data_IF_206473896724
#
_entry.id   IF_206473896724
#
_cell.length_a   1.000
_cell.length_b   1.000
_cell.length_c   1.000
_cell.angle_alpha   90.00
_cell.angle_beta   90.00
_cell.angle_gamma   90.00
#
_symmetry.space_group_name_H-M   'P 1'
#
loop_
_entity.id
_entity.type
_entity.pdbx_description
1 polymer ?
#
# COMPACT_ATOMS: atom_id res chain seq x y z
N UNK A 1 -16.23 15.40 -9.91
CA UNK A 1 -14.83 15.66 -8.78
C UNK A 1 -14.32 14.15 -8.34
N UNK A 2 -12.86 13.59 -8.96
CA UNK A 2 -12.42 12.53 -8.28
C UNK A 2 -11.83 13.01 -6.82
N UNK A 3 -12.59 12.05 -5.95
CA UNK A 3 -12.28 11.95 -5.07
C UNK A 3 -11.48 11.24 -4.72
N UNK A 4 -10.24 11.88 -4.62
CA UNK A 4 -8.53 11.10 -4.42
C UNK A 4 -8.58 10.62 -2.89
N UNK A 5 -8.53 9.53 -2.46
CA UNK A 5 -8.57 9.47 -1.18
C UNK A 5 -6.80 9.28 -0.58
N UNK A 6 -7.03 10.44 0.23
CA UNK A 6 -5.58 10.82 0.70
C UNK A 6 -5.01 9.78 1.86
N UNK A 7 -4.07 9.54 1.84
CA UNK A 7 -3.94 8.52 3.53
C UNK A 7 -2.35 9.63 3.43
N UNK A 8 -2.55 9.69 4.61
CA UNK A 8 -1.23 10.61 5.74
C UNK A 8 -0.41 10.22 5.77
N UNK A 9 0.61 11.10 6.71
CA UNK A 9 1.86 10.39 7.26
C UNK A 9 1.81 11.10 9.14
N UNK A 10 2.44 10.23 9.56
CA UNK A 10 2.28 10.27 11.09
C UNK A 10 2.32 11.96 11.45
N UNK A 11 3.45 12.73 10.87
CA UNK A 11 3.28 13.85 10.80
C UNK A 11 1.33 15.22 10.60
N UNK A 12 1.23 14.63 9.72
CA UNK A 12 -0.20 15.08 9.61
C UNK A 12 -1.25 14.77 10.52
N UNK A 13 -1.33 13.95 11.11
CA UNK A 13 -2.41 13.12 12.01
C UNK A 13 -1.93 14.42 13.35
N UNK A 14 -0.67 14.20 13.70
CA UNK A 14 0.24 15.07 15.05
C UNK A 14 -0.15 16.36 14.35
N UNK A 15 -0.68 17.56 13.43
CA UNK A 15 -0.68 18.56 13.29
C UNK A 15 -2.76 18.41 13.36
N UNK A 16 -3.22 17.34 12.91
CA UNK A 16 -4.46 17.55 12.90
C UNK A 16 -5.23 17.45 14.12
N UNK A 17 -4.22 16.55 15.31
CA UNK A 17 -4.48 16.60 16.51
C UNK A 17 -4.38 17.97 17.83
N UNK A 18 -3.22 18.11 16.98
CA UNK A 18 -3.10 20.06 17.60
C UNK A 18 -3.97 20.69 17.10
N UNK A 19 -4.09 20.69 15.95
CA UNK A 19 -5.59 21.29 15.33
C UNK A 19 -6.64 21.54 16.19
N UNK A 20 -7.32 20.14 15.87
CA UNK A 20 -7.73 20.32 16.98
C UNK A 20 -7.93 20.28 18.70
N UNK A 21 -6.89 20.33 19.43
CA UNK A 21 -6.80 20.62 20.38
C UNK A 21 -6.68 22.45 20.96
N UNK A 22 -5.91 22.67 20.31
CA UNK A 22 -5.30 24.05 20.34
C UNK A 22 -6.33 25.46 19.33
N UNK A 23 -6.80 24.48 17.89
CA UNK A 23 -7.28 25.13 17.41
C UNK A 23 -8.52 25.77 17.54
N UNK A 24 -9.35 24.57 18.14
CA UNK A 24 -10.67 24.21 17.67
C UNK A 24 -11.29 24.13 19.19
N UNK A 25 -10.24 23.93 20.13
CA UNK A 25 -10.14 24.24 21.99
C UNK A 25 -10.89 22.77 22.34
N UNK A 26 -10.94 21.77 21.47
CA UNK A 26 -10.95 20.40 22.11
C UNK A 26 -10.16 19.68 23.20
N UNK A 27 -10.33 19.48 24.38
CA UNK A 27 -9.72 18.59 25.23
C UNK A 27 -9.28 17.37 24.65
N UNK A 28 -8.07 17.22 24.78
CA UNK A 28 -7.44 15.53 24.54
C UNK A 28 -8.26 14.51 24.80
N UNK A 29 -8.11 14.81 26.49
CA UNK A 29 -9.25 13.88 26.92
C UNK A 29 -10.65 13.25 26.29
N UNK A 30 -11.37 14.32 25.26
CA UNK A 30 -12.20 14.09 24.47
C UNK A 30 -11.78 13.56 23.67
N UNK A 31 -10.54 13.54 22.95
CA UNK A 31 -10.65 13.28 21.42
C UNK A 31 -9.84 11.42 21.67
N UNK A 32 -9.38 11.18 22.74
CA UNK A 32 -9.36 9.98 23.24
C UNK A 32 -10.48 9.23 23.91
N UNK A 33 -10.99 9.48 24.24
CA UNK A 33 -13.06 9.24 24.69
C UNK A 33 -13.11 8.71 23.46
N UNK A 34 -13.68 9.95 22.46
CA UNK A 34 -13.88 9.47 20.88
C UNK A 34 -13.47 8.15 20.90
N UNK A 35 -11.90 8.12 20.31
CA UNK A 35 -11.16 7.33 19.20
C UNK A 35 -11.43 5.92 20.52
N UNK A 36 -11.21 5.94 21.69
CA UNK A 36 -11.75 4.79 22.64
C UNK A 36 -13.01 4.02 22.58
N UNK A 37 -13.70 5.02 22.54
CA UNK A 37 -15.31 4.74 22.10
C UNK A 37 -15.26 3.77 21.03
N UNK A 38 -14.89 4.52 19.85
CA UNK A 38 -14.91 4.33 18.67
C UNK A 38 -14.59 2.71 18.05
N UNK A 39 -13.49 2.60 18.67
CA UNK A 39 -12.51 1.41 19.06
C UNK A 39 -13.52 0.11 19.52
N UNK A 40 -14.51 0.50 20.74
CA UNK A 40 -14.63 -0.64 21.24
C UNK A 40 -16.42 -0.69 20.55
N UNK A 41 -16.88 0.16 20.01
CA UNK A 41 -18.05 0.38 18.74
C UNK A 41 -17.65 -0.88 17.77
N UNK A 42 -16.73 -0.89 16.94
CA UNK A 42 -16.26 -1.46 15.47
C UNK A 42 -16.06 -2.81 16.09
N UNK A 43 -14.97 -2.88 17.21
CA UNK A 43 -14.91 -4.48 17.72
C UNK A 43 -15.93 -5.37 18.19
N UNK A 44 -17.29 -4.30 18.86
CA UNK A 44 -18.44 -4.88 19.12
C UNK A 44 -19.68 -5.60 18.05
N UNK A 45 -19.24 -4.36 16.82
CA UNK A 45 -20.17 -4.87 16.07
C UNK A 45 -19.62 -5.93 14.89
N UNK A 46 -17.66 -6.03 14.77
CA UNK A 46 -17.17 -7.16 14.04
C UNK A 46 -17.49 -8.13 14.80
N UNK A 47 -17.29 -8.05 15.73
CA UNK A 47 -17.01 -9.63 17.17
C UNK A 47 -18.41 -9.73 18.16
N UNK A 48 -19.58 -9.81 17.61
CA UNK A 48 -21.05 -9.82 18.38
C UNK A 48 -21.11 -11.31 19.65
N UNK A 49 -20.68 -12.42 19.03
CA UNK A 49 -20.13 -13.67 20.00
C UNK A 49 -19.00 -13.37 21.16
N UNK A 50 -17.83 -12.34 20.38
CA UNK A 50 -16.93 -12.20 21.76
C UNK A 50 -17.46 -11.88 23.16
N UNK A 51 -16.99 -12.39 23.90
CA UNK A 51 -17.28 -12.30 25.75
C UNK A 51 -16.07 -11.58 26.29
N UNK A 52 -15.21 -12.34 26.31
CA UNK A 52 -13.30 -11.95 26.89
C UNK A 52 -12.61 -11.16 26.33
N UNK A 53 -12.08 -10.08 26.57
CA UNK A 53 -11.06 -9.10 25.65
C UNK A 53 -9.90 -8.83 26.86
N UNK A 54 -8.81 -9.22 25.91
CA UNK A 54 -7.15 -8.71 26.52
C UNK A 54 -6.91 -7.49 25.82
N UNK A 55 -6.94 -6.32 26.83
CA UNK A 55 -5.87 -5.22 26.03
C UNK A 55 -4.72 -4.80 26.47
N UNK A 56 -3.87 -4.93 25.50
CA UNK A 56 -2.44 -4.84 25.99
C UNK A 56 -1.94 -3.14 25.88
N UNK A 57 -1.71 -2.46 26.44
CA UNK A 57 -1.47 -0.96 26.54
C UNK A 57 -0.37 -0.73 26.92
N UNK A 58 -0.32 -0.17 26.09
CA UNK A 58 1.55 0.84 26.02
C UNK A 58 1.71 2.10 26.89
N UNK A 59 2.90 2.97 26.82
CA UNK A 59 3.21 3.92 27.63
C UNK A 59 2.40 5.24 26.92
N UNK A 60 2.20 5.26 25.62
CA UNK A 60 1.49 6.21 24.79
C UNK A 60 -0.11 6.82 24.66
N UNK A 61 -0.27 7.54 24.17
CA UNK A 61 -1.90 7.76 23.78
C UNK A 61 -2.46 6.64 23.51
N UNK A 62 -1.84 5.71 22.59
CA UNK A 62 -2.32 4.38 22.08
C UNK A 62 -2.88 3.79 23.39
N UNK A 63 -2.20 3.40 24.30
CA UNK A 63 -2.54 3.04 24.94
C UNK A 63 -3.98 3.73 26.22
N UNK A 64 -3.60 4.39 26.18
CA UNK A 64 -5.14 5.54 27.08
C UNK A 64 -6.25 5.49 25.91
N UNK A 65 -6.12 5.47 24.65
CA UNK A 65 -7.12 4.59 23.45
C UNK A 65 -7.75 3.56 24.05
N UNK A 66 -6.63 2.34 24.64
CA UNK A 66 -6.90 1.15 24.81
C UNK A 66 -7.73 0.36 25.92
N UNK A 67 -7.03 1.87 27.49
CA UNK A 67 -7.58 1.95 28.41
C UNK A 67 -9.34 1.83 28.48
N UNK A 68 -9.73 3.44 27.33
CA UNK A 68 -10.55 3.77 27.44
C UNK A 68 -12.13 2.47 26.53
N UNK A 69 -11.27 2.02 25.89
CA UNK A 69 -11.74 0.96 24.86
C UNK A 69 -12.54 0.23 25.55
N UNK A 70 -11.63 -0.57 26.76
CA UNK A 70 -11.45 -1.61 27.59
C UNK A 70 -12.41 -1.23 28.81
N UNK A 71 -13.07 0.07 28.60
CA UNK A 71 -14.22 0.65 29.95
C UNK A 71 -15.35 0.61 29.23
N UNK A 72 -15.59 0.80 27.82
CA UNK A 72 -16.63 0.81 27.45
C UNK A 72 -17.08 -0.82 26.32
N UNK A 73 -15.86 -1.52 26.82
CA UNK A 73 -16.56 -3.26 26.67
C UNK A 73 -17.28 -3.43 27.67
N UNK A 74 -16.40 -3.09 28.66
CA UNK A 74 -17.45 -3.58 30.00
C UNK A 74 -18.62 -2.66 30.50
N UNK A 75 -18.94 -1.20 29.63
CA UNK A 75 -20.49 -1.06 29.68
C UNK A 75 -21.27 -1.55 28.74
N UNK A 76 -20.51 -1.98 28.26
CA UNK A 76 -21.82 -3.22 27.04
C UNK A 76 -22.10 -4.39 27.87
N UNK A 77 -21.58 -5.18 28.79
CA UNK A 77 -21.81 -5.97 29.53
C UNK A 77 -20.81 -7.01 29.06
N UNK A 78 -19.97 -7.01 28.52
CA UNK A 78 -18.58 -7.83 28.34
C UNK A 78 -17.23 -7.78 29.55
N UNK A 79 -16.51 -8.87 29.19
CA UNK A 79 -15.48 -9.07 29.97
C UNK A 79 -14.29 -8.35 29.48
N UNK A 80 -13.42 -6.86 30.71
CA UNK A 80 -11.86 -7.07 29.83
C UNK A 80 -10.72 -7.25 31.35
N UNK A 81 -10.14 -7.40 30.60
CA UNK A 81 -8.74 -7.41 31.24
C UNK A 81 -7.83 -6.34 30.67
N UNK A 82 -6.68 -6.01 30.99
CA UNK A 82 -5.64 -5.21 31.04
C UNK A 82 -4.35 -5.79 31.47
N UNK A 83 -3.30 -5.35 30.41
CA UNK A 83 -2.20 -5.96 30.67
C UNK A 83 -1.28 -4.51 30.35
N UNK A 84 -0.88 -4.06 31.02
CA UNK A 84 -0.11 -2.62 31.00
C UNK A 84 1.25 -3.24 30.64
N UNK A 85 2.02 -2.86 29.46
CA UNK A 85 3.36 -3.07 29.28
C UNK A 85 4.40 -1.93 29.65
N UNK A 86 4.12 -0.99 30.43
CA UNK A 86 5.30 -0.05 30.76
C UNK A 86 4.43 0.39 32.35
N UNK A 87 5.21 1.48 32.87
CA UNK A 87 5.56 1.69 34.16
C UNK A 87 4.49 2.99 34.05
N UNK A 88 3.52 3.04 35.20
CA UNK A 88 2.16 3.69 34.93
C UNK A 88 2.88 5.12 34.74
N UNK A 89 3.52 5.58 35.42
CA UNK A 89 4.49 6.64 35.14
C UNK A 89 4.74 7.55 33.71
N UNK A 90 4.49 7.01 33.17
CA UNK A 90 4.93 6.62 32.11
C UNK A 90 3.68 7.97 31.08
N UNK A 91 2.74 6.94 31.37
CA UNK A 91 1.64 7.87 30.91
C UNK A 91 1.58 9.22 30.82
N UNK A 92 0.98 9.80 29.82
CA UNK A 92 -0.09 11.24 29.80
C UNK A 92 -1.33 11.23 30.85
N UNK A 93 -1.31 12.59 30.93
CA UNK A 93 -2.32 12.96 32.06
C UNK A 93 -3.84 11.67 32.16
N UNK A 94 -3.79 12.36 30.13
CA UNK A 94 -5.23 11.78 30.00
C UNK A 94 -5.18 9.80 30.31
N UNK A 95 -4.24 9.42 29.76
CA UNK A 95 -3.82 8.29 29.90
C UNK A 95 -4.37 7.66 31.41
N UNK A 96 -3.60 8.33 32.08
CA UNK A 96 -3.39 8.13 33.84
C UNK A 96 -5.10 8.19 34.19
N UNK A 97 -5.48 9.48 33.23
CA UNK A 97 -7.08 9.48 34.48
C UNK A 97 -7.62 8.02 33.76
N UNK A 98 -7.90 8.12 32.32
CA UNK A 98 -8.65 6.56 32.18
C UNK A 98 -8.28 5.62 32.92
N UNK A 99 -6.39 5.04 33.49
CA UNK A 99 -6.49 4.18 34.04
C UNK A 99 -7.39 4.01 35.39
N UNK A 100 -7.16 5.23 35.48
CA UNK A 100 -7.34 5.38 37.51
C UNK A 100 -9.06 4.92 37.37
N UNK A 101 -10.03 5.86 36.33
CA UNK A 101 -11.32 5.41 36.16
C UNK A 101 -11.94 4.05 35.97
N UNK A 102 -10.98 3.48 34.91
CA UNK A 102 -10.98 1.88 34.50
C UNK A 102 -11.14 1.29 35.81
N UNK A 103 -9.91 1.40 36.69
CA UNK A 103 -9.32 0.83 37.68
C UNK A 103 -10.96 0.90 38.58
N UNK A 104 -12.02 1.68 39.07
CA UNK A 104 -12.85 2.24 39.68
C UNK A 104 -14.17 1.14 39.09
N UNK A 105 -13.87 0.71 38.14
CA UNK A 105 -15.38 0.60 37.15
C UNK A 105 -15.02 -1.55 37.52
N UNK A 106 -13.80 -1.36 38.56
CA UNK A 106 -13.56 -2.97 38.64
C UNK A 106 -12.72 -4.37 37.83
N UNK A 107 -12.32 -3.24 36.83
CA UNK A 107 -11.37 -3.95 35.42
C UNK A 107 -10.10 -4.49 36.39
N UNK A 108 -9.88 -5.79 35.98
CA UNK A 108 -9.16 -6.44 36.21
C UNK A 108 -7.65 -6.02 35.46
N UNK A 109 -6.62 -5.07 36.17
CA UNK A 109 -6.11 -4.72 35.18
C UNK A 109 -3.88 -5.47 35.99
N UNK A 110 -2.92 -5.72 35.37
CA UNK A 110 -2.11 -5.85 35.90
C UNK A 110 -0.59 -5.41 34.97
N UNK A 111 0.59 -5.39 35.82
CA UNK A 111 1.44 -5.04 34.98
C UNK A 111 2.29 -6.40 34.72
N UNK A 112 2.45 -5.67 33.47
CA UNK A 112 3.42 -6.60 32.22
C UNK A 112 4.80 -8.04 33.52
N UNK A 113 5.13 -6.79 33.88
CA UNK A 113 6.82 -6.72 34.62
C UNK A 113 6.19 -8.12 36.05
N UNK A 114 4.59 -8.17 36.91
CA UNK A 114 4.89 -8.84 37.26
C UNK A 114 4.14 -10.43 36.35
N UNK A 115 4.38 -10.55 35.57
CA UNK A 115 3.97 -11.57 34.41
C UNK A 115 5.36 -12.34 33.72
N UNK A 116 5.41 -13.52 33.85
CA UNK A 116 6.03 -14.45 32.52
C UNK A 116 5.70 -13.77 31.35
N UNK A 117 6.40 -14.27 30.60
CA UNK A 117 5.58 -14.27 29.26
C UNK A 117 4.84 -15.47 28.62
N UNK A 118 5.06 -16.60 29.35
CA UNK A 118 3.99 -17.67 29.69
C UNK A 118 2.78 -17.44 30.48
N UNK A 119 2.59 -16.50 31.33
CA UNK A 119 1.36 -16.10 31.63
C UNK A 119 0.59 -15.10 31.08
N UNK A 120 1.54 -14.30 30.05
CA UNK A 120 0.88 -13.49 29.66
C UNK A 120 0.01 -13.77 28.06
N UNK A 121 1.11 -14.96 27.71
CA UNK A 121 0.29 -15.92 26.56
C UNK A 121 -0.75 -16.78 27.05
N UNK A 122 -0.60 -17.26 28.05
CA UNK A 122 -1.89 -18.11 28.54
C UNK A 122 -3.35 -17.05 28.70
N UNK A 123 -3.13 -16.17 28.76
CA UNK A 123 -4.24 -14.92 29.29
C UNK A 123 -4.67 -14.47 27.95
N UNK A 124 -3.65 -14.05 27.14
CA UNK A 124 -4.03 -13.83 25.15
C UNK A 124 -4.85 -15.43 24.77
N UNK A 125 -4.57 -16.60 25.28
CA UNK A 125 -5.22 -17.68 24.39
C UNK A 125 -6.75 -17.90 25.48
N UNK A 126 -6.60 -17.39 26.91
CA UNK A 126 -7.93 -17.67 27.13
C UNK A 126 -9.13 -16.40 27.47
N UNK A 127 -8.53 -15.47 26.08
CA UNK A 127 -9.65 -14.09 25.53
C UNK A 127 -9.89 -14.57 24.31
N UNK A 128 -10.98 -14.07 24.41
CA UNK A 128 -11.81 -14.31 22.61
C UNK A 128 -11.26 -13.08 21.42
N UNK A 129 -10.76 -12.19 21.89
CA UNK A 129 -9.96 -11.01 21.54
C UNK A 129 -9.13 -10.43 22.19
N UNK A 130 -7.57 -10.40 21.36
CA UNK A 130 -6.65 -9.67 22.07
C UNK A 130 -6.58 -7.88 21.38
N UNK A 131 -6.26 -6.90 22.28
CA UNK A 131 -6.74 -5.59 21.29
C UNK A 131 -5.23 -5.24 21.58
N UNK A 132 -4.19 -4.97 20.85
CA UNK A 132 -3.36 -4.35 20.43
C UNK A 132 -3.45 -2.68 20.45
N UNK A 133 -3.29 -2.31 21.74
CA UNK A 133 -2.82 -0.42 22.46
C UNK A 133 -1.58 -0.57 22.39
N UNK A 134 -0.70 -1.05 22.11
CA UNK A 134 1.06 -0.67 22.51
C UNK A 134 1.49 0.61 22.27
N UNK A 135 1.04 0.27 20.43
CA UNK A 135 2.32 1.51 20.15
C UNK A 135 1.54 1.81 19.13
N UNK A 136 0.90 3.25 18.74
CA UNK A 136 0.43 3.94 17.47
C UNK A 136 1.02 4.83 16.72
N UNK A 137 0.84 5.79 15.79
CA UNK A 137 1.35 6.62 15.12
C UNK A 137 2.28 7.49 15.57
N UNK A 138 2.48 7.30 16.37
CA UNK A 138 4.13 8.39 17.34
C UNK A 138 5.08 7.24 17.30
N UNK A 139 4.77 5.94 17.39
CA UNK A 139 5.89 5.33 17.12
C UNK A 139 6.79 5.09 16.02
N UNK A 140 8.29 4.70 16.08
CA UNK A 140 9.42 4.57 14.98
C UNK A 140 10.09 3.00 15.39
N UNK A 141 10.40 2.73 14.12
CA UNK A 141 11.01 1.25 14.30
C UNK A 141 10.46 0.44 15.24
N UNK A 142 11.65 -0.90 14.70
CA UNK A 142 11.07 -1.87 15.97
C UNK A 142 10.54 -1.47 17.35
N UNK A 143 9.66 -2.32 17.92
CA UNK A 143 9.05 -2.49 19.14
C UNK A 143 10.44 -2.91 20.08
N UNK A 144 10.75 -2.51 21.41
CA UNK A 144 11.66 -2.86 22.10
C UNK A 144 11.58 -3.67 23.85
N UNK A 145 12.53 -3.49 24.22
CA UNK A 145 11.69 -4.20 25.71
C UNK A 145 10.54 -4.52 26.49
N UNK A 146 9.99 -4.19 27.09
CA UNK A 146 8.83 -4.76 27.94
C UNK A 146 7.82 -4.88 26.30
N UNK A 147 7.50 -3.93 25.66
CA UNK A 147 6.43 -3.68 24.41
C UNK A 147 7.09 -4.93 23.68
N UNK A 148 7.98 -5.39 23.59
CA UNK A 148 8.79 -6.46 22.54
C UNK A 148 8.24 -7.85 22.61
N UNK A 149 8.14 -7.96 24.10
CA UNK A 149 8.13 -9.19 25.07
C UNK A 149 6.56 -9.42 25.14
N UNK A 150 5.76 -8.30 25.08
CA UNK A 150 3.87 -8.59 24.87
C UNK A 150 3.76 -8.44 24.06
N UNK A 151 4.56 -8.11 22.55
CA UNK A 151 4.20 -8.62 21.14
C UNK A 151 4.67 -9.80 20.86
N UNK A 152 5.65 -10.79 21.40
CA UNK A 152 6.24 -11.97 21.17
C UNK A 152 4.93 -12.64 22.01
N UNK A 153 4.82 -12.91 23.33
CA UNK A 153 3.89 -13.08 24.29
C UNK A 153 2.34 -13.29 23.52
N UNK A 154 1.43 -12.56 22.85
CA UNK A 154 0.77 -13.03 22.33
C UNK A 154 0.43 -12.66 21.22
N UNK A 155 1.48 -13.07 20.26
CA UNK A 155 1.74 -13.80 18.98
C UNK A 155 1.32 -14.90 18.76
N UNK A 156 0.38 -15.87 18.26
CA UNK A 156 0.18 -16.68 17.49
C UNK A 156 -1.32 -16.73 18.80
N UNK A 157 -1.44 -15.75 19.67
CA UNK A 157 -2.86 -15.89 20.14
C UNK A 157 -4.06 -16.12 18.95
N UNK A 158 -5.64 -15.71 18.82
CA UNK A 158 -6.75 -15.83 18.30
C UNK A 158 -6.81 -14.99 17.50
N UNK A 159 -7.87 -13.97 17.91
CA UNK A 159 -7.93 -12.96 16.77
C UNK A 159 -7.47 -11.29 17.75
N UNK A 160 -6.54 -10.67 17.14
CA UNK A 160 -6.25 -9.70 17.30
C UNK A 160 -6.47 -8.45 16.47
N UNK A 161 -6.94 -7.38 17.34
CA UNK A 161 -7.56 -6.13 16.45
C UNK A 161 -6.66 -5.18 17.43
N UNK A 162 -5.85 -4.44 16.35
CA UNK A 162 -4.90 -3.19 16.90
C UNK A 162 -5.69 -1.94 16.50
N UNK A 163 -5.05 -0.96 17.60
CA UNK A 163 -5.56 0.20 18.08
C UNK A 163 -4.49 1.12 16.79
N UNK A 164 -4.56 1.84 16.04
CA UNK A 164 -4.53 2.74 15.41
C UNK A 164 -3.48 2.17 14.21
N UNK A 165 -2.58 1.40 14.63
CA UNK A 165 -2.09 0.93 13.84
C UNK A 165 -0.91 -0.15 14.59
N UNK A 166 -1.01 -1.63 14.06
CA UNK A 166 -0.61 -3.03 14.17
C UNK A 166 0.98 -2.33 15.13
N UNK A 167 1.79 -3.02 16.49
CA UNK A 167 2.58 -2.92 16.98
C UNK A 167 3.63 -3.14 16.43
N UNK A 168 4.60 -2.27 15.78
CA UNK A 168 5.54 -2.59 15.00
C UNK A 168 5.68 -2.74 13.90
N UNK A 169 4.27 -1.84 12.64
CA UNK A 169 4.57 -1.42 11.55
C UNK A 169 4.74 -0.12 11.73
N UNK A 170 5.72 0.34 10.94
CA UNK A 170 6.13 2.31 10.79
C UNK A 170 4.61 2.59 10.17
N UNK A 171 4.05 4.10 10.47
CA UNK A 171 2.80 4.39 10.49
C UNK A 171 3.53 5.09 9.26
N UNK A 172 4.67 5.85 8.54
CA UNK A 172 5.29 6.72 7.75
C UNK A 172 5.05 5.78 6.37
N UNK A 173 5.66 5.18 6.48
CA UNK A 173 6.55 3.84 5.43
C UNK A 173 5.68 2.44 5.25
N UNK A 174 5.37 2.06 6.22
CA UNK A 174 4.76 0.46 6.14
C UNK A 174 5.81 -0.37 6.87
N UNK A 175 7.01 0.16 7.03
CA UNK A 175 8.61 -0.87 7.44
C UNK A 175 7.74 -1.61 8.74
N UNK A 176 8.75 -2.85 8.54
CA UNK A 176 8.74 -3.65 9.73
C UNK A 176 9.57 -4.49 9.68
N UNK A 177 10.85 -4.02 10.96
CA UNK A 177 11.99 -4.29 10.99
C UNK A 177 11.97 -5.70 11.73
N UNK A 178 11.77 -5.84 12.81
CA UNK A 178 11.93 -6.88 13.61
C UNK A 178 10.42 -7.88 14.27
N UNK A 179 9.97 -6.96 14.62
CA UNK A 179 8.67 -8.19 15.12
C UNK A 179 7.45 -6.67 14.94
N UNK A 180 6.12 -7.38 14.60
CA UNK A 180 5.32 -6.44 14.72
C UNK A 180 3.87 -7.53 15.40
N UNK A 181 2.58 -6.90 15.46
CA UNK A 181 1.76 -7.82 15.70
C UNK A 181 1.03 -7.52 14.48
N UNK A 182 0.58 -9.04 13.68
CA UNK A 182 -0.69 -9.09 12.72
C UNK A 182 -1.60 -9.09 13.19
N UNK A 183 -2.78 -8.61 12.83
CA UNK A 183 -4.10 -8.11 13.35
C UNK A 183 -4.89 -8.77 11.64
N UNK A 184 -6.34 -9.21 12.48
CA UNK A 184 -7.29 -9.45 12.28
C UNK A 184 -7.90 -7.74 11.07
N UNK A 185 -7.86 -7.35 12.34
CA UNK A 185 -8.21 -5.97 12.05
C UNK A 185 -7.83 -4.65 12.97
N UNK A 186 -7.48 -3.60 11.76
CA UNK A 186 -7.01 -2.37 12.47
C UNK A 186 -8.34 -1.43 12.79
N UNK A 187 -8.20 -0.66 13.94
CA UNK A 187 -9.06 0.46 14.27
C UNK A 187 -8.25 1.44 13.87
N UNK A 188 -8.32 2.19 13.12
CA UNK A 188 -7.50 3.14 13.09
C UNK A 188 -8.23 5.04 13.36
N UNK A 189 -7.80 5.95 13.81
CA UNK A 189 -8.60 7.17 14.01
C UNK A 189 -8.09 8.55 12.97
N UNK A 190 -9.02 8.88 12.75
CA UNK A 190 -9.19 10.27 11.69
C UNK A 190 -8.91 10.09 10.44
N UNK A 191 -7.53 9.24 9.75
CA UNK A 191 -7.88 8.88 8.56
C UNK A 191 -6.64 8.02 8.28
N UNK A 192 -6.64 7.03 7.23
CA UNK A 192 -5.36 5.93 7.41
C UNK A 192 -4.16 6.49 7.14
N UNK A 193 -3.11 5.99 7.85
CA UNK A 193 -1.80 6.13 7.87
C UNK A 193 -1.21 5.90 6.76
N UNK A 194 -0.14 6.46 6.09
CA UNK A 194 0.32 5.80 5.42
C UNK A 194 0.74 4.40 5.33
N UNK A 195 1.59 4.07 6.29
CA UNK A 195 1.64 3.24 6.70
C UNK A 195 0.63 1.76 6.63
N UNK A 196 -0.43 1.65 6.63
CA UNK A 196 -1.30 0.85 6.37
C UNK A 196 -1.23 0.21 5.60
N UNK A 197 -1.21 0.79 4.08
CA UNK A 197 -1.43 0.95 3.08
C UNK A 197 -0.12 0.29 2.37
N UNK A 198 0.94 -0.25 2.49
CA UNK A 198 2.42 0.00 2.13
C UNK A 198 2.64 -1.65 2.68
N UNK A 199 2.73 -2.50 1.77
CA UNK A 199 3.40 -3.31 2.20
C UNK A 199 5.36 -3.44 2.43
N UNK A 200 5.67 -3.72 3.55
CA UNK A 200 4.99 -4.98 4.33
C UNK A 200 4.03 -4.76 5.45
N UNK A 201 3.85 -3.56 5.92
CA UNK A 201 3.36 -3.34 6.82
C UNK A 201 1.45 -3.55 6.44
N UNK A 202 1.03 -3.47 5.53
CA UNK A 202 -0.40 -3.49 5.11
C UNK A 202 -0.64 -4.98 4.93
N UNK A 203 0.31 -6.45 4.81
CA UNK A 203 0.27 -7.50 5.54
C UNK A 203 -0.32 -7.73 6.78
N UNK A 204 0.24 -7.04 7.43
CA UNK A 204 0.06 -7.00 9.35
C UNK A 204 -1.32 -6.39 9.51
N UNK A 205 -2.24 -5.67 9.17
CA UNK A 205 -3.31 -4.85 9.27
C UNK A 205 -4.73 -5.29 9.47
N UNK A 206 -4.89 -6.33 8.13
CA UNK A 206 -5.95 -7.10 8.87
C UNK A 206 -7.16 -6.00 7.43
N UNK A 207 -8.01 -6.15 7.92
CA UNK A 207 -9.57 -5.28 7.44
C UNK A 207 -8.88 -4.18 8.55
N UNK A 208 -9.30 -2.65 7.69
CA UNK A 208 -9.05 -1.06 8.41
C UNK A 208 -10.37 -0.51 8.41
N UNK A 209 -10.65 -0.33 9.59
CA UNK A 209 -11.70 0.54 9.91
C UNK A 209 -11.20 1.71 10.62
N UNK A 210 -12.03 3.19 10.16
CA UNK A 210 -11.92 4.32 10.48
C UNK A 210 -12.90 4.90 11.33
N UNK A 211 -12.11 5.20 12.58
CA UNK A 211 -13.19 6.02 13.47
C UNK A 211 -12.73 7.47 13.78
N UNK A 212 -14.10 8.37 14.03
CA UNK A 212 -13.88 9.56 14.19
C UNK A 212 -13.08 10.12 15.80
N UNK A 213 -12.57 11.16 15.98
CA UNK A 213 -11.89 11.63 17.26
C UNK A 213 -12.82 13.00 17.44
N UNK A 214 -14.32 12.81 16.78
CA UNK A 214 -15.34 13.46 17.30
C UNK A 214 -14.93 15.81 16.50
N UNK A 215 -14.01 15.11 15.14
CA UNK A 215 -13.87 16.13 14.35
C UNK A 215 -14.17 16.11 13.17
N UNK A 216 -14.31 16.76 12.16
CA UNK A 216 -14.42 16.06 10.11
C UNK A 216 -13.62 16.61 10.30
N UNK A 217 -12.69 14.94 9.27
CA UNK A 217 -11.21 15.13 8.53
C UNK A 217 -11.15 16.14 8.16
N UNK A 218 -11.72 16.93 7.57
CA UNK A 218 -11.48 17.89 6.48
C UNK A 218 -11.85 18.96 6.96
N UNK A 219 -11.75 19.60 8.56
CA UNK A 219 -11.58 20.60 9.22
C UNK A 219 -9.81 20.52 9.74
N UNK A 220 -9.15 19.09 9.83
CA UNK A 220 -8.02 19.43 10.86
C UNK A 220 -6.98 18.85 9.91
N UNK A 221 -7.14 17.59 8.38
CA UNK A 221 -6.37 16.71 7.93
C UNK A 221 -6.08 18.25 7.19
N UNK A 222 -4.73 18.47 6.30
CA UNK A 222 -4.66 18.99 4.76
C UNK A 222 -5.11 18.19 3.92
N UNK A 223 -5.64 19.80 3.14
CA UNK A 223 -6.78 19.23 1.41
C UNK A 223 -6.17 18.35 0.88
N UNK A 224 -4.53 17.71 1.02
CA UNK A 224 -3.85 17.23 -0.25
C UNK A 224 -3.01 16.38 0.56
N UNK A 225 -2.59 14.71 0.55
CA UNK A 225 -1.42 14.29 0.75
C UNK A 225 -0.36 14.10 -0.37
N UNK A 226 0.78 13.89 -0.48
CA UNK A 226 1.90 13.31 -0.85
C UNK A 226 1.31 11.47 -1.13
N UNK A 227 0.58 11.25 -0.86
CA UNK A 227 -0.02 9.76 -0.92
C UNK A 227 -1.32 9.63 -1.24
N UNK A 228 -2.02 9.44 -2.68
CA UNK A 228 -3.13 8.24 -2.45
C UNK A 228 -3.50 6.65 -2.86
N UNK A 229 -4.91 6.32 -2.27
CA UNK A 229 -5.09 5.10 -2.29
C UNK A 229 -5.99 4.69 -3.59
N UNK A 230 -6.22 3.80 -3.95
CA UNK A 230 -7.04 3.43 -4.39
C UNK A 230 -7.92 2.05 -4.25
N UNK A 231 -9.12 2.20 -4.21
CA UNK A 231 -9.98 1.04 -4.27
C UNK A 231 -10.60 0.78 -5.51
N UNK A 232 -10.93 -0.38 -5.11
CA UNK A 232 -12.58 -0.93 -6.49
C UNK A 232 -13.36 -0.44 -6.70
N UNK A 233 -13.60 0.29 -5.51
CA UNK A 233 -14.60 1.36 -5.63
C UNK A 233 -14.28 2.69 -6.54
N UNK A 234 -13.90 2.90 -6.70
CA UNK A 234 -12.51 4.01 -7.20
C UNK A 234 -12.97 4.13 -8.80
N UNK A 235 -12.76 2.44 -9.11
CA UNK A 235 -12.72 2.19 -10.89
C UNK A 235 -13.28 2.52 -11.65
N UNK A 236 -14.57 2.74 -11.44
CA UNK A 236 -15.81 3.48 -12.26
C UNK A 236 -15.83 4.56 -12.73
N UNK A 237 -15.05 5.44 -11.67
CA UNK A 237 -14.49 7.32 -11.66
C UNK A 237 -13.26 7.67 -12.83
N UNK A 238 -12.52 6.46 -12.58
CA UNK A 238 -10.97 6.74 -13.77
C UNK A 238 -11.09 5.90 -14.97
N UNK A 239 -11.95 4.91 -15.23
CA UNK A 239 -12.52 5.07 -16.29
C UNK A 239 -13.12 6.17 -17.69
N UNK A 240 -12.82 6.09 -18.94
CA UNK A 240 -12.48 7.21 -19.80
C UNK A 240 -14.16 7.03 -20.31
N UNK A 241 -14.70 8.44 -20.21
CA UNK A 241 -16.27 8.40 -20.58
C UNK A 241 -16.18 8.35 -21.77
N UNK A 242 -16.91 7.30 -22.12
CA UNK A 242 -17.10 6.86 -23.90
C UNK A 242 -18.89 7.63 -24.32
N UNK A 243 -18.60 8.29 -25.29
CA UNK A 243 -19.44 8.65 -26.33
C UNK A 243 -20.76 7.58 -26.68
N UNK A 244 -21.41 7.63 -27.04
CA UNK A 244 -22.66 6.90 -28.05
C UNK A 244 -22.15 6.56 -29.01
N UNK A 245 -21.28 7.92 -29.70
CA UNK A 245 -20.92 7.71 -31.03
C UNK A 245 -19.81 7.73 -31.22
N UNK A 246 -18.85 6.84 -30.33
CA UNK A 246 -17.50 6.64 -30.23
C UNK A 246 -17.01 5.19 -31.06
N UNK A 247 -16.42 5.76 -32.01
CA UNK A 247 -15.10 5.17 -33.21
C UNK A 247 -13.98 4.46 -33.05
N UNK A 248 -13.60 3.50 -33.26
CA UNK A 248 -12.61 2.34 -32.92
C UNK A 248 -11.01 3.60 -33.08
N UNK A 249 -11.05 5.02 -34.15
CA UNK A 249 -10.11 5.86 -34.23
C UNK A 249 -10.04 6.68 -33.02
N UNK A 250 -11.51 6.92 -32.02
CA UNK A 250 -11.23 7.63 -31.06
C UNK A 250 -10.60 6.43 -29.97
N UNK A 251 -10.75 5.74 -29.50
CA UNK A 251 -9.89 4.68 -28.30
C UNK A 251 -8.35 4.46 -28.62
N UNK A 252 -8.60 5.28 -29.68
CA UNK A 252 -6.64 4.71 -30.23
C UNK A 252 -6.07 3.78 -30.92
N UNK A 253 -4.82 4.12 -31.59
CA UNK A 253 -4.30 2.66 -31.98
C UNK A 253 -2.53 2.54 -31.00
N UNK A 254 -2.95 1.69 -30.27
CA UNK A 254 -1.31 0.82 -29.45
C UNK A 254 -0.52 0.19 -30.40
N UNK A 255 0.40 0.32 -30.31
CA UNK A 255 1.84 -0.33 -31.22
C UNK A 255 2.49 -1.34 -29.51
N UNK A 256 2.30 -2.26 -29.93
CA UNK A 256 3.18 -2.94 -28.67
C UNK A 256 4.25 -3.84 -29.74
N UNK A 257 5.66 -3.22 -29.43
CA UNK A 257 7.22 -3.46 -29.47
C UNK A 257 7.72 -4.60 -28.86
N UNK A 258 7.65 -5.95 -28.46
CA UNK A 258 8.49 -7.05 -28.23
C UNK A 258 8.28 -8.23 -29.03
N UNK A 259 8.83 -9.37 -27.87
CA UNK A 259 8.98 -10.68 -28.33
C UNK A 259 10.66 -11.06 -29.11
N UNK A 260 11.07 -12.15 -28.85
CA UNK A 260 12.11 -12.65 -29.45
C UNK A 260 11.63 -14.07 -29.70
N UNK A 261 12.82 -15.05 -30.17
CA UNK A 261 12.68 -16.62 -30.34
C UNK A 261 12.44 -17.17 -29.57
N UNK A 262 13.02 -16.72 -28.31
CA UNK A 262 12.84 -17.53 -26.91
C UNK A 262 11.13 -16.87 -25.98
N UNK A 263 11.09 -15.35 -26.08
CA UNK A 263 9.61 -15.12 -25.40
C UNK A 263 8.46 -14.32 -26.40
N UNK A 264 7.90 -15.75 -27.35
CA UNK A 264 7.30 -15.41 -28.08
C UNK A 264 5.96 -14.96 -27.91
N UNK A 265 5.39 -15.83 -26.48
CA UNK A 265 4.23 -14.89 -26.18
C UNK A 265 4.20 -13.77 -25.05
N UNK A 266 5.21 -13.04 -24.94
CA UNK A 266 4.77 -11.98 -24.03
C UNK A 266 4.42 -10.62 -24.74
N UNK A 267 4.65 -10.31 -26.24
CA UNK A 267 3.79 -9.16 -26.89
C UNK A 267 2.56 -9.37 -27.00
N UNK A 268 2.07 -10.33 -27.17
CA UNK A 268 0.63 -11.14 -27.68
C UNK A 268 -0.61 -11.04 -26.11
N UNK A 269 0.36 -11.34 -25.25
CA UNK A 269 -0.17 -10.89 -23.46
C UNK A 269 -0.31 -10.12 -23.54
N UNK A 270 0.81 -8.72 -23.73
CA UNK A 270 0.36 -7.02 -23.73
C UNK A 270 -0.45 -6.77 -24.69
N UNK A 271 -0.59 -6.74 -25.79
CA UNK A 271 -1.78 -6.68 -26.84
C UNK A 271 -3.30 -7.05 -26.52
N UNK A 272 -3.20 -8.48 -26.14
CA UNK A 272 -4.77 -8.92 -25.42
C UNK A 272 -5.08 -7.68 -24.67
N UNK A 273 -4.45 -7.37 -23.69
CA UNK A 273 -4.16 -6.19 -22.24
C UNK A 273 -4.67 -4.77 -22.90
N UNK A 274 -4.18 -4.45 -23.63
CA UNK A 274 -4.58 -3.26 -24.49
C UNK A 274 -5.95 -3.55 -25.30
N UNK A 275 -6.46 -4.36 -25.43
CA UNK A 275 -7.47 -4.98 -26.65
C UNK A 275 -8.70 -4.60 -24.79
N UNK A 276 -8.62 -5.48 -24.12
CA UNK A 276 -9.27 -5.94 -23.04
C UNK A 276 -9.27 -4.50 -22.35
N UNK A 277 -8.62 -3.50 -21.80
CA UNK A 277 -8.38 -2.08 -21.78
C UNK A 277 -9.32 -1.15 -22.40
N UNK A 278 -9.79 -1.62 -23.82
CA UNK A 278 -10.61 -0.85 -24.40
C UNK A 278 -9.78 -0.15 -26.01
N UNK A 279 -8.60 -0.40 -26.60
CA UNK A 279 -8.18 -0.14 -27.19
C UNK A 279 -8.74 -0.16 -28.77
N UNK A 280 -9.04 0.75 -29.60
CA UNK A 280 -9.33 1.35 -30.87
C UNK A 280 -8.52 0.03 -31.68
N UNK A 281 -7.81 0.06 -31.41
CA UNK A 281 -6.96 -1.05 -32.43
C UNK A 281 -5.30 -1.39 -31.45
N UNK A 282 -5.05 -2.56 -32.17
CA UNK A 282 -3.53 -2.66 -31.73
C UNK A 282 -2.44 -3.51 -32.58
N UNK A 283 -1.50 -3.25 -32.86
CA UNK A 283 -0.41 -3.13 -33.97
C UNK A 283 0.44 -4.16 -32.71
N UNK A 284 0.85 -5.47 -33.63
CA UNK A 284 2.10 -6.14 -32.97
C UNK A 284 3.24 -5.81 -33.42
N UNK A 285 4.25 -5.73 -33.28
CA UNK A 285 5.80 -5.62 -33.54
C UNK A 285 6.87 -7.16 -32.77
N UNK A 286 6.34 -7.65 -33.41
CA UNK A 286 7.34 -8.96 -33.03
C UNK A 286 7.96 -9.78 -33.77
N UNK A 287 8.92 -10.72 -33.72
CA UNK A 287 9.45 -11.83 -34.59
C UNK A 287 8.84 -12.63 -35.46
N UNK A 288 8.66 -13.01 -36.03
CA UNK A 288 7.69 -14.02 -36.81
C UNK A 288 7.32 -15.46 -35.89
N UNK A 289 8.10 -15.94 -35.34
CA UNK A 289 7.85 -16.83 -34.15
C UNK A 289 7.01 -16.62 -33.31
N UNK A 290 6.45 -15.27 -33.05
CA UNK A 290 5.24 -15.08 -32.21
C UNK A 290 4.07 -15.38 -33.30
N UNK A 291 3.81 -15.38 -34.61
CA UNK A 291 2.97 -15.16 -34.90
C UNK A 291 1.90 -16.63 -35.01
N UNK A 292 2.98 -17.47 -34.71
CA UNK A 292 1.81 -18.87 -34.48
C UNK A 292 0.79 -18.57 -33.59
N UNK A 293 0.70 -17.16 -32.60
CA UNK A 293 -0.76 -16.97 -31.70
C UNK A 293 -1.53 -16.26 -32.92
N UNK A 294 -1.63 -15.73 -34.23
CA UNK A 294 -2.24 -14.92 -34.34
C UNK A 294 -3.31 -15.43 -35.17
N UNK A 295 -3.44 -16.73 -35.14
CA UNK A 295 -4.62 -17.70 -35.60
C UNK A 295 -5.86 -17.35 -34.41
N UNK A 296 -5.07 -17.95 -33.08
CA UNK A 296 -6.04 -17.57 -32.32
C UNK A 296 -6.84 -16.00 -31.42
N UNK A 297 -5.98 -14.81 -32.23
CA UNK A 297 -6.19 -13.44 -32.32
C UNK A 297 -6.09 -12.82 -33.10
N UNK A 298 -7.28 -13.34 -34.20
CA UNK A 298 -7.22 -12.17 -35.18
C UNK A 298 -7.94 -10.81 -35.18
N UNK A 299 -8.02 -10.38 -33.94
CA UNK A 299 -8.31 -9.25 -33.65
C UNK A 299 -7.34 -8.08 -33.83
N UNK A 300 -5.98 -8.82 -33.28
CA UNK A 300 -4.30 -8.03 -33.50
C UNK A 300 -4.29 -8.16 -35.27
N UNK A 301 -3.44 -7.16 -35.53
CA UNK A 301 -2.68 -6.80 -36.07
C UNK A 301 -1.07 -6.74 -36.15
N UNK A 302 -0.68 -8.25 -36.84
CA UNK A 302 0.90 -7.95 -36.72
C UNK A 302 1.65 -7.34 -37.74
N UNK A 303 2.26 -6.51 -37.69
CA UNK A 303 3.54 -5.86 -38.56
C UNK A 303 4.60 -6.52 -39.23
N UNK A 304 4.80 -5.73 -40.28
CA UNK A 304 6.49 -6.46 -40.95
C UNK A 304 7.43 -6.17 -39.73
N UNK A 305 8.70 -6.46 -39.27
CA UNK A 305 9.45 -6.28 -38.39
C UNK A 305 10.92 -6.71 -39.02
N UNK A 306 11.95 -6.58 -38.62
CA UNK A 306 13.49 -7.00 -39.12
C UNK A 306 13.98 -7.83 -37.75
N UNK A 307 14.39 -8.46 -37.94
CA UNK A 307 15.10 -9.46 -36.47
C UNK A 307 16.71 -9.57 -37.00
N UNK A 308 17.28 -9.94 -36.28
CA UNK A 308 18.87 -10.71 -35.60
C UNK A 308 18.49 -11.58 -34.59
N UNK A 309 19.41 -13.10 -35.63
CA UNK A 309 19.17 -14.00 -34.73
C UNK A 309 17.91 -14.07 -33.53
N UNK A 310 16.89 -13.85 -34.64
CA UNK A 310 15.68 -14.10 -33.52
C UNK A 310 15.21 -12.92 -32.61
N UNK A 311 15.72 -11.39 -32.79
CA UNK A 311 15.48 -10.75 -31.52
C UNK A 311 15.09 -9.53 -32.97
N UNK A 312 14.18 -8.36 -32.27
CA UNK A 312 13.88 -7.46 -33.34
C UNK A 312 15.25 -6.59 -33.47
N UNK A 313 15.64 -5.93 -34.67
CA UNK A 313 16.59 -5.42 -34.76
C UNK A 313 16.24 -3.72 -34.94
N UNK A 314 16.92 -3.03 -35.16
CA UNK A 314 16.82 -1.62 -35.02
C UNK A 314 15.82 -0.67 -36.52
N UNK A 315 16.37 -1.23 -37.49
CA UNK A 315 15.08 -1.59 -38.96
C UNK A 315 13.91 -1.52 -38.50
N UNK A 316 13.40 -2.39 -37.65
CA UNK A 316 11.95 -2.62 -37.17
C UNK A 316 11.37 -1.10 -36.71
N UNK A 317 12.13 -0.23 -36.08
CA UNK A 317 11.32 0.94 -36.07
C UNK A 317 11.19 2.07 -37.78
N UNK A 318 12.13 1.84 -38.25
CA UNK A 318 11.77 2.41 -39.57
C UNK A 318 10.58 1.99 -40.72
N UNK A 319 10.08 0.42 -40.54
CA UNK A 319 9.31 -0.33 -41.16
C UNK A 319 7.56 0.24 -40.15
N UNK A 320 7.62 0.28 -39.27
CA UNK A 320 6.69 0.63 -38.37
C UNK A 320 6.38 1.81 -38.91
N UNK A 321 6.97 3.08 -38.56
CA UNK A 321 7.09 4.30 -38.85
C UNK A 321 6.63 4.98 -40.46
N UNK A 322 7.23 4.07 -41.14
CA UNK A 322 6.49 4.24 -42.99
C UNK A 322 5.15 3.45 -42.82
N UNK A 323 4.63 2.62 -42.46
CA UNK A 323 3.08 2.27 -42.43
C UNK A 323 2.39 2.27 -41.34
N UNK A 324 2.29 3.00 -40.06
CA UNK A 324 1.80 3.14 -39.12
C UNK A 324 1.95 4.64 -38.69
N UNK A 325 3.39 5.26 -38.97
CA UNK A 325 3.25 6.99 -38.53
C UNK A 325 2.24 7.84 -38.38
N UNK A 326 2.11 8.55 -37.40
CA UNK A 326 1.19 9.51 -37.05
C UNK A 326 -0.25 8.87 -37.14
N UNK A 327 -0.48 7.42 -36.85
CA UNK A 327 -1.47 6.99 -36.30
C UNK A 327 -1.56 6.22 -35.18
N UNK A 328 -0.40 5.76 -34.63
CA UNK A 328 -0.07 5.29 -32.99
C UNK A 328 -0.48 6.71 -32.39
N UNK A 329 -0.88 6.07 -31.08
CA UNK A 329 -1.48 7.28 -30.06
C UNK A 329 -0.54 6.80 -28.63
N UNK A 330 -0.16 5.33 -28.88
CA UNK A 330 1.04 4.45 -27.61
C UNK A 330 1.77 3.65 -27.97
N UNK A 331 2.93 3.34 -27.39
CA UNK A 331 3.82 2.53 -27.75
C UNK A 331 3.75 1.37 -26.14
N UNK A 332 4.08 0.67 -26.32
CA UNK A 332 4.22 -0.64 -25.19
C UNK A 332 5.60 -1.23 -25.56
N UNK A 333 6.87 -0.93 -24.65
CA UNK A 333 7.92 -1.72 -25.44
C UNK A 333 8.83 -2.57 -24.07
N UNK A 334 9.09 -3.37 -24.64
CA UNK A 334 10.30 -4.52 -23.45
C UNK A 334 9.60 -5.64 -23.08
N UNK A 335 8.01 -6.16 -23.31
CA UNK A 335 8.05 -7.40 -23.04
C UNK A 335 8.64 -8.77 -24.46
N UNK A 336 9.17 -8.92 -23.59
CA UNK A 336 10.08 -10.30 -24.02
C UNK A 336 11.52 -9.69 -25.05
N UNK A 337 11.72 -8.75 -25.74
CA UNK A 337 12.54 -8.23 -26.54
C UNK A 337 13.85 -8.73 -26.16
N UNK A 338 14.54 -9.66 -25.14
CA UNK A 338 15.58 -10.29 -25.31
C UNK A 338 16.76 -9.29 -24.78
N UNK A 339 17.68 -9.25 -24.45
CA UNK A 339 18.74 -8.36 -23.96
C UNK A 339 20.44 -8.21 -24.57
N UNK A 340 19.82 -8.80 -26.12
CA UNK A 340 20.92 -8.75 -26.90
C UNK A 340 21.29 -7.11 -27.37
N UNK A 341 22.26 -6.39 -28.11
CA UNK A 341 22.69 -5.18 -28.50
C UNK A 341 21.55 -4.39 -29.78
N UNK A 342 21.12 -5.61 -30.48
CA UNK A 342 19.81 -4.99 -31.63
C UNK A 342 18.90 -4.55 -30.91
N UNK A 343 18.46 -5.39 -29.96
CA UNK A 343 17.01 -4.66 -28.82
C UNK A 343 17.69 -3.69 -27.90
N UNK A 344 18.69 -3.65 -27.58
CA UNK A 344 18.92 -2.58 -27.34
C UNK A 344 19.06 -1.09 -27.76
N UNK A 345 19.81 -1.68 -28.92
CA UNK A 345 19.30 -0.08 -29.96
C UNK A 345 18.20 -0.32 -30.31
N UNK A 346 17.23 -0.91 -30.70
CA UNK A 346 15.75 -0.61 -31.05
C UNK A 346 15.07 -0.33 -30.02
N UNK A 347 15.17 -0.26 -28.81
CA UNK A 347 14.83 0.74 -27.80
C UNK A 347 15.05 1.87 -27.50
N UNK A 348 16.86 2.25 -27.76
CA UNK A 348 17.23 3.37 -27.81
C UNK A 348 16.52 4.37 -28.81
N UNK A 349 16.06 3.81 -30.00
CA UNK A 349 15.42 4.33 -31.29
C UNK A 349 14.25 4.83 -30.90
N UNK A 350 13.56 3.40 -30.20
CA UNK A 350 11.88 3.93 -29.45
C UNK A 350 11.78 5.14 -28.31
N UNK A 351 13.09 5.25 -27.75
CA UNK A 351 12.63 6.14 -26.66
C UNK A 351 13.56 7.36 -26.89
N UNK A 352 14.07 7.60 -28.10
CA UNK A 352 14.90 8.93 -28.81
C UNK A 352 13.73 9.85 -30.01
N UNK A 353 12.70 8.83 -30.38
CA UNK A 353 12.31 9.29 -31.87
C UNK A 353 10.75 8.84 -31.31
N UNK A 354 10.36 8.35 -30.83
CA UNK A 354 8.60 8.62 -30.12
C UNK A 354 8.39 9.78 -29.63
N UNK A 355 7.80 10.28 -29.69
CA UNK A 355 7.25 11.35 -28.78
C UNK A 355 5.81 11.44 -27.63
N UNK A 356 4.65 10.65 -28.60
CA UNK A 356 3.81 10.43 -27.46
C UNK A 356 3.96 9.21 -26.38
N UNK A 357 2.89 8.77 -25.40
CA UNK A 357 2.57 8.04 -24.11
C UNK A 357 3.58 6.63 -24.45
N UNK A 358 4.42 6.17 -23.55
CA UNK A 358 5.30 5.18 -23.71
C UNK A 358 4.97 4.35 -22.32
N UNK A 359 4.77 3.27 -22.69
CA UNK A 359 4.64 2.28 -21.52
C UNK A 359 6.46 1.21 -21.40
N UNK A 360 7.06 1.47 -20.99
CA UNK A 360 8.07 0.65 -20.45
C UNK A 360 8.45 -0.60 -19.36
N UNK A 361 8.44 -1.74 -20.25
CA UNK A 361 8.29 -2.76 -19.37
C UNK A 361 9.40 -4.18 -19.62
N UNK A 362 9.73 -4.97 -18.77
CA UNK A 362 10.33 -6.33 -18.58
C UNK A 362 12.30 -6.06 -19.30
N UNK A 363 12.34 -5.92 -20.55
CA UNK A 363 13.61 -6.51 -20.60
C UNK A 363 14.00 -4.91 -21.10
N UNK A 364 13.02 -3.98 -21.38
CA UNK A 364 13.26 -2.65 -21.90
C UNK A 364 13.94 -1.61 -20.57
N UNK A 365 13.17 -2.27 -19.59
CA UNK A 365 13.40 -1.39 -18.05
C UNK A 365 15.06 -2.22 -18.09
N UNK A 366 15.41 -3.39 -18.28
CA UNK A 366 16.91 -3.22 -18.36
C UNK A 366 18.21 -2.43 -19.08
N UNK A 367 17.53 -2.35 -20.09
CA UNK A 367 17.98 -1.02 -21.12
C UNK A 367 18.32 0.11 -20.65
N UNK A 368 17.20 0.82 -20.11
CA UNK A 368 16.70 2.17 -19.30
C UNK A 368 17.94 1.95 -17.99
N UNK A 369 18.17 1.01 -17.15
CA UNK A 369 18.83 0.75 -15.92
C UNK A 369 20.46 0.77 -16.30
N UNK A 370 20.84 0.55 -17.56
CA UNK A 370 21.76 0.55 -17.82
C UNK A 370 22.81 1.69 -18.84
N UNK A 371 22.04 2.43 -19.18
CA UNK A 371 22.47 3.57 -20.32
C UNK A 371 21.70 5.03 -19.43
N UNK A 372 22.50 5.94 -18.79
CA UNK A 372 22.35 6.82 -17.78
C UNK A 372 21.68 7.76 -18.60
N UNK A 373 22.50 7.96 -20.16
CA UNK A 373 21.34 8.91 -21.16
C UNK A 373 19.83 8.57 -21.49
N UNK A 374 19.79 7.59 -21.01
CA UNK A 374 17.80 7.04 -21.11
C UNK A 374 17.12 7.15 -19.98
N UNK A 375 18.25 7.71 -18.57
CA UNK A 375 17.22 7.92 -17.14
C UNK A 375 17.18 9.15 -17.03
N UNK A 376 16.76 10.18 -15.49
CA UNK A 376 15.07 9.71 -16.39
C UNK A 376 14.69 11.38 -16.90
N UNK A 377 14.56 11.21 -18.17
CA UNK A 377 14.11 12.59 -19.35
C UNK A 377 12.98 12.35 -20.63
N UNK A 378 11.93 11.96 -19.76
CA UNK A 378 11.12 11.53 -21.07
C UNK A 378 9.48 11.92 -20.19
N UNK A 379 8.68 12.73 -20.66
CA UNK A 379 7.12 13.00 -20.31
C UNK A 379 6.12 12.06 -20.87
N UNK A 380 5.32 12.03 -20.35
CA UNK A 380 4.34 10.90 -20.56
C UNK A 380 4.61 9.47 -20.65
N UNK A 381 5.57 8.86 -19.93
CA UNK A 381 6.19 7.65 -19.87
C UNK A 381 5.50 7.03 -18.67
N UNK A 382 5.47 5.76 -18.60
CA UNK A 382 4.88 4.78 -17.59
C UNK A 382 6.21 3.89 -17.38
N UNK A 383 6.77 3.44 -16.35
CA UNK A 383 7.64 2.74 -16.16
C UNK A 383 6.99 1.02 -15.66
N UNK A 384 7.22 -0.07 -15.45
CA UNK A 384 6.29 -1.05 -14.52
C UNK A 384 7.52 -1.72 -13.93
N UNK A 385 8.00 -1.41 -13.55
CA UNK A 385 9.66 -2.26 -12.59
C UNK A 385 8.80 -3.30 -11.57
N UNK A 386 9.40 -5.00 -11.58
CA UNK A 386 9.44 -5.69 -10.21
C UNK A 386 10.15 -4.78 -9.13
N UNK A 387 10.46 -5.55 -8.23
CA UNK A 387 11.08 -5.17 -6.92
C UNK A 387 12.62 -5.29 -7.32
N UNK A 388 13.58 -6.26 -8.29
CA UNK A 388 14.68 -6.69 -8.73
C UNK A 388 14.94 -5.71 -9.94
N UNK A 389 13.88 -5.03 -10.48
CA UNK A 389 14.26 -4.14 -12.33
C UNK A 389 14.11 -2.81 -11.21
N UNK A 390 13.40 -2.75 -10.02
CA UNK A 390 13.33 -1.29 -9.64
C UNK A 390 14.95 -1.34 -8.61
N UNK A 391 15.30 -2.47 -8.00
CA UNK A 391 16.76 -2.58 -8.09
C UNK A 391 17.74 -1.94 -8.43
N UNK A 392 17.67 -2.61 -10.35
CA UNK A 392 18.91 -2.49 -10.90
C UNK A 392 18.42 -0.88 -11.32
N UNK A 393 17.13 -0.30 -11.72
CA UNK A 393 17.39 1.10 -11.84
C UNK A 393 17.75 2.28 -11.32
N UNK A 394 17.62 2.24 -9.70
CA UNK A 394 18.48 2.59 -9.10
C UNK A 394 19.57 2.50 -8.74
N UNK A 395 20.28 1.26 -8.93
CA UNK A 395 21.65 1.19 -9.09
C UNK A 395 22.11 1.10 -7.38
N UNK A 396 20.69 0.45 -6.69
CA UNK A 396 21.21 0.55 -5.73
C UNK A 396 21.14 -0.63 -4.80
N UNK A 397 22.19 -1.60 -4.48
CA UNK A 397 22.32 -3.07 -3.57
C UNK A 397 22.29 -2.06 -2.18
N UNK A 398 21.75 -0.73 -1.81
CA UNK A 398 21.06 -0.57 -0.29
C UNK A 398 20.59 -0.80 0.43
N UNK A 399 19.16 -0.99 -0.43
CA UNK A 399 18.14 -1.28 -0.11
C UNK A 399 17.39 -2.58 -0.52
N UNK A 400 16.95 -3.54 0.41
CA UNK A 400 16.04 -4.38 -0.22
C UNK A 400 14.51 -3.28 -0.60
N UNK A 401 14.18 -3.59 -1.57
CA UNK A 401 13.08 -2.58 -2.66
C UNK A 401 11.57 -3.41 -1.89
N UNK A 402 11.42 -5.13 -1.59
CA UNK A 402 10.09 -5.20 -0.73
C UNK A 402 10.04 -4.27 0.37
N UNK A 403 11.20 -3.55 1.59
CA UNK A 403 10.97 -3.19 2.65
C UNK A 403 10.75 -1.77 2.71
N UNK A 404 11.41 -1.09 1.30
CA UNK A 404 11.57 0.34 1.07
C UNK A 404 10.68 0.68 0.10
N UNK A 405 9.68 0.19 -0.43
CA UNK A 405 8.36 0.46 -1.52
C UNK A 405 8.11 1.88 -1.58
N UNK A 406 7.19 2.74 -0.57
CA UNK A 406 7.22 4.19 -0.87
C UNK A 406 8.65 4.83 -1.24
N UNK A 407 9.69 4.47 -0.35
CA UNK A 407 10.49 5.17 -0.42
C UNK A 407 11.64 5.48 -2.36
N UNK A 408 11.65 3.97 -2.64
CA UNK A 408 11.74 3.29 -3.58
C UNK A 408 11.10 4.37 -5.15
N UNK A 409 9.43 3.78 -4.83
CA UNK A 409 9.27 4.45 -5.57
C UNK A 409 8.89 6.07 -5.94
N UNK A 410 9.45 6.70 -5.10
CA UNK A 410 9.66 8.08 -4.94
C UNK A 410 11.01 8.21 -5.61
N UNK A 411 11.77 7.65 -5.49
CA UNK A 411 13.26 7.78 -5.93
C UNK A 411 13.51 7.75 -7.66
N UNK A 412 12.80 6.68 -8.11
CA UNK A 412 12.41 6.34 -9.46
C UNK A 412 11.51 7.38 -9.93
#
# INVERSE_FOLDING_TARGET
MSHIRYIFDPLDIREADSRAISGLGIPSIVLMENAGRGVADVISARFPVARKFLFVCGPGNNGGDGLTAARHIMVRGKEAVVILACDEGKFSPESARNLDILRKTGCYVMDSSSLSSEEISAVAFDNDIVVDALLGYGSSGAPRGEVLRVVEAISGSGTIVAVDIPTGVDPSDGRVEEAAVKASLTVTMLAEKTGLEIMPGRGYCGDIEIVDIGVPPSVVLPEKSGVSVFYPSDAGRVLPDWSERIHKGDRGLVLVVGGSARYRGAPVLSALGALRAGAGGVVVAAPETSYAFAGDHPEMIFTETSCDEGSLSPETWDLILNKWGGRIDSVVTGPGLDRGDSAGALFSRIWREWEGPLCVDGDALHFLARDASLLPQREQTVITPHEGEAAKLLSSERYNVSDYRLKVARTI
#
